data_IF_294351294183
#
_entry.id   IF_294351294183
#
_cell.length_a   1.000
_cell.length_b   1.000
_cell.length_c   1.000
_cell.angle_alpha   90.00
_cell.angle_beta   90.00
_cell.angle_gamma   90.00
#
_symmetry.space_group_name_H-M   'P 1'
#
loop_
_entity.id
_entity.type
_entity.pdbx_description
1 polymer ?
#
# COMPACT_ATOMS: atom_id res chain seq x y z
N UNK A 1 -1.80 -10.79 6.97
CA UNK A 1 -2.97 -9.64 6.87
C UNK A 1 -2.79 -9.10 5.36
N UNK A 2 -4.14 -8.14 5.40
CA UNK A 2 -4.42 -7.62 3.90
C UNK A 2 -3.78 -5.90 3.87
N UNK A 3 -3.08 -5.33 3.27
CA UNK A 3 -2.89 -3.53 3.07
C UNK A 3 -4.20 -3.21 2.10
N UNK A 4 -5.25 -2.79 2.89
CA UNK A 4 -6.39 -1.54 2.29
C UNK A 4 -5.62 -0.25 1.55
N UNK A 5 -5.78 0.04 0.37
CA UNK A 5 -5.05 1.34 0.40
C UNK A 5 -6.25 1.82 -0.72
N UNK A 6 -6.24 3.54 -0.18
CA UNK A 6 -6.93 4.50 -1.34
C UNK A 6 -6.42 5.20 -1.63
N UNK A 7 -5.75 5.42 -3.07
CA UNK A 7 -5.53 6.38 -4.23
C UNK A 7 -6.07 7.56 -4.28
N UNK A 8 -5.44 8.44 -4.87
CA UNK A 8 -5.89 9.70 -4.89
C UNK A 8 -6.86 10.27 -5.23
N UNK A 9 -7.26 9.65 -6.89
CA UNK A 9 -8.55 9.64 -7.03
C UNK A 9 -10.01 8.99 -6.05
N UNK A 10 -9.78 8.56 -5.32
CA UNK A 10 -10.56 8.18 -4.77
C UNK A 10 -10.90 6.29 -4.74
N UNK A 11 -10.19 5.57 -5.73
CA UNK A 11 -10.47 4.42 -5.60
C UNK A 11 -9.61 3.51 -4.54
N UNK A 12 -10.68 2.93 -3.97
CA UNK A 12 -10.13 1.52 -2.87
C UNK A 12 -9.43 0.28 -3.21
N UNK A 13 -8.35 -0.51 -2.83
CA UNK A 13 -7.86 -1.71 -3.21
C UNK A 13 -6.99 -2.39 -1.91
N UNK A 14 -7.47 -3.80 -1.73
CA UNK A 14 -6.52 -4.39 -0.44
C UNK A 14 -5.74 -5.39 -1.64
N UNK A 15 -4.42 -5.30 -0.63
CA UNK A 15 -3.75 -6.53 -1.09
C UNK A 15 -3.12 -7.24 -0.10
N UNK A 16 -2.64 -8.62 -0.67
CA UNK A 16 -2.40 -9.63 0.01
C UNK A 16 -0.97 -10.78 -0.23
N UNK A 17 -0.93 -11.50 0.33
CA UNK A 17 0.68 -11.81 -0.01
C UNK A 17 0.62 -12.45 -1.44
N UNK A 18 1.47 -11.65 -2.15
CA UNK A 18 2.45 -12.58 -3.45
C UNK A 18 1.84 -11.00 -3.93
N UNK A 19 0.94 -10.55 -3.85
CA UNK A 19 0.40 -9.52 -4.83
C UNK A 19 1.80 -8.27 -4.80
N UNK A 20 2.05 -7.65 -6.16
CA UNK A 20 2.59 -6.73 -6.39
C UNK A 20 1.75 -5.74 -6.87
N UNK A 21 2.27 -4.37 -6.35
CA UNK A 21 1.30 -3.31 -6.58
C UNK A 21 2.42 -2.19 -6.69
N UNK A 22 1.89 -0.92 -7.75
CA UNK A 22 2.24 0.56 -7.79
C UNK A 22 1.75 1.05 -7.60
N UNK A 23 2.39 1.94 -6.20
CA UNK A 23 1.00 3.16 -5.64
C UNK A 23 2.10 4.34 -5.64
N UNK A 24 1.63 5.25 -6.22
CA UNK A 24 1.84 6.15 -6.28
C UNK A 24 1.55 7.34 -5.12
N UNK A 25 2.69 8.39 -4.81
CA UNK A 25 2.41 9.16 -3.70
C UNK A 25 0.97 9.80 -3.79
N UNK A 26 0.79 10.25 -2.48
CA UNK A 26 -0.85 10.90 -2.43
C UNK A 26 -1.31 9.47 -1.74
N UNK A 27 -1.24 8.61 -1.48
CA UNK A 27 -2.42 7.30 -1.04
C UNK A 27 -2.38 7.17 0.46
N UNK A 28 -3.47 6.85 0.68
CA UNK A 28 -3.44 6.45 2.45
C UNK A 28 -3.43 4.85 2.62
N UNK A 29 -3.13 4.01 3.16
CA UNK A 29 -2.78 2.80 3.21
C UNK A 29 -3.18 2.42 4.99
N UNK A 30 -3.99 1.76 5.36
CA UNK A 30 -4.17 0.97 6.41
C UNK A 30 -4.11 -0.75 6.85
N UNK A 31 -3.62 -1.46 7.48
CA UNK A 31 -4.04 -2.55 8.10
C UNK A 31 -5.64 -2.92 7.85
N UNK A 32 -5.91 -4.22 7.31
CA UNK A 32 -7.58 -4.39 6.98
C UNK A 32 -7.55 -5.37 8.23
N UNK A 33 -8.66 -5.43 9.34
CA UNK A 33 -9.12 -6.38 9.96
C UNK A 33 -7.53 -6.27 11.20
N UNK A 34 -7.51 -7.06 12.25
CA UNK A 34 -7.07 -7.06 13.78
C UNK A 34 -5.77 -7.68 13.60
N UNK A 35 -4.77 -8.76 12.56
CA UNK A 35 -4.17 -8.91 12.43
C UNK A 35 -3.05 -8.45 11.55
N UNK A 36 -1.46 -8.94 11.66
CA UNK A 36 -0.94 -8.04 11.12
C UNK A 36 -0.70 -8.26 9.53
N UNK A 37 0.14 -7.10 8.75
CA UNK A 37 0.55 -7.07 7.74
C UNK A 37 1.77 -6.75 7.38
N UNK A 38 2.53 -7.15 6.71
CA UNK A 38 3.86 -7.01 6.57
C UNK A 38 4.14 -7.00 5.46
N UNK A 39 5.27 -5.75 4.71
CA UNK A 39 5.41 -5.16 2.99
C UNK A 39 6.76 -4.88 2.88
N UNK A 40 6.63 -5.41 1.92
CA UNK A 40 8.42 -4.91 1.40
C UNK A 40 7.75 -3.65 0.43
N UNK A 41 8.61 -2.52 1.09
CA UNK A 41 7.95 -1.11 -0.27
C UNK A 41 9.23 -0.58 -0.34
N UNK A 42 9.27 -0.16 -1.80
CA UNK A 42 10.73 0.50 -2.10
C UNK A 42 10.23 1.80 -2.93
N UNK A 43 10.65 2.67 -2.41
CA UNK A 43 10.46 3.78 -3.34
C UNK A 43 11.73 4.02 -3.91
N UNK A 44 11.45 4.78 -4.87
CA UNK A 44 12.96 5.37 -5.72
C UNK A 44 13.77 6.08 -5.24
N UNK A 45 14.86 6.11 -5.70
CA UNK A 45 15.63 6.95 -5.00
C UNK A 45 16.16 8.53 -4.46
N UNK A 46 15.53 8.69 -6.22
CA UNK A 46 14.64 10.39 -6.33
C UNK A 46 13.65 11.02 -5.49
N UNK A 47 12.97 10.51 -4.75
CA UNK A 47 11.93 10.68 -4.16
C UNK A 47 11.74 10.40 -2.83
N UNK A 48 13.06 9.93 -2.23
CA UNK A 48 13.52 9.60 -1.06
C UNK A 48 13.65 10.95 -0.31
N UNK A 49 12.63 11.66 0.31
CA UNK A 49 13.11 12.55 1.36
C UNK A 49 14.07 12.74 2.44
#
# INVERSE_FOLDING_TARGET
GRLGVRMEDGTEKEYGQGDISLIPPGHDAWVVGNGPVVIIEQTPQSEQK
#
